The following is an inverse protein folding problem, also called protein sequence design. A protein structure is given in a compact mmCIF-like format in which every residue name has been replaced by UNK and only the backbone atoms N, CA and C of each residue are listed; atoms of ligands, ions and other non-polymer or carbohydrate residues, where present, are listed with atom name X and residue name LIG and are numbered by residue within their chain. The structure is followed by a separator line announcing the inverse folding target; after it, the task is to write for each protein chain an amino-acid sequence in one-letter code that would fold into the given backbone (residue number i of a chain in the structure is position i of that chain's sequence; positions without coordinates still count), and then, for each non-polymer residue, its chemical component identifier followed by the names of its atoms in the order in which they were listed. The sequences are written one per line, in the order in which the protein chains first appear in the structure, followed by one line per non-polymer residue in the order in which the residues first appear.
data_IF_348078467829
#
_entry.id   IF_348078467829
#
_cell.length_a   1.000
_cell.length_b   1.000
_cell.length_c   1.000
_cell.angle_alpha   90.00
_cell.angle_beta   90.00
_cell.angle_gamma   90.00
#
_symmetry.space_group_name_H-M   'P 1'
#
loop_
_entity.id
_entity.type
_entity.pdbx_description
1 polymer ?
#
# COMPACT_ATOMS: atom_id res chain seq x y z
N UNK A 1 1.76 -13.97 13.44
CA UNK A 1 2.06 -13.53 12.15
C UNK A 1 2.28 -15.02 10.94
N UNK A 2 1.59 -14.59 10.14
CA UNK A 2 1.44 -15.42 9.17
C UNK A 2 2.22 -15.22 8.28
N UNK A 3 3.07 -16.12 7.58
CA UNK A 3 4.20 -15.74 5.88
C UNK A 3 3.96 -16.69 5.15
N UNK A 4 3.89 -16.33 3.93
CA UNK A 4 3.42 -17.01 2.85
C UNK A 4 4.81 -17.15 1.77
N UNK A 5 5.48 -18.21 1.28
CA UNK A 5 6.03 -18.13 0.04
C UNK A 5 5.85 -17.96 -1.29
N UNK A 6 6.34 -16.85 -1.64
CA UNK A 6 5.20 -16.42 -3.10
C UNK A 6 6.14 -16.78 -4.19
N UNK A 7 5.35 -16.96 -5.86
CA UNK A 7 6.44 -16.92 -6.63
C UNK A 7 6.09 -15.98 -7.41
N UNK A 8 6.99 -15.88 -8.18
CA UNK A 8 6.95 -14.54 -9.52
C UNK A 8 6.45 -14.77 -10.76
N UNK A 9 4.92 -15.06 -11.14
CA UNK A 9 4.89 -15.32 -12.26
C UNK A 9 5.40 -14.22 -13.59
N UNK A 10 5.85 -14.74 -15.18
CA UNK A 10 5.78 -14.21 -15.46
C UNK A 10 7.52 -13.12 -15.35
N UNK A 11 7.10 -11.42 -15.44
CA UNK A 11 8.35 -10.72 -15.52
C UNK A 11 8.49 -10.03 -14.14
N UNK A 12 6.87 -10.28 -13.59
CA UNK A 12 6.69 -8.94 -11.92
C UNK A 12 5.13 -9.13 -11.43
N UNK A 13 4.56 -10.47 -11.71
CA UNK A 13 3.30 -10.84 -11.17
C UNK A 13 3.52 -11.58 -9.57
N UNK A 14 2.93 -10.89 -8.26
CA UNK A 14 3.21 -12.11 -7.42
C UNK A 14 1.49 -11.78 -7.06
N UNK A 15 0.93 -13.35 -7.20
CA UNK A 15 -0.19 -13.59 -6.69
C UNK A 15 -0.83 -13.56 -5.26
N UNK A 16 -1.37 -12.45 -4.45
CA UNK A 16 -1.46 -13.06 -2.98
C UNK A 16 -2.36 -13.85 -2.34
N UNK A 17 -1.98 -14.76 -1.68
CA UNK A 17 -2.85 -15.72 -0.66
C UNK A 17 -4.54 -15.63 -0.93
N UNK A 18 -5.23 -16.32 -1.17
CA UNK A 18 -6.59 -16.30 -1.09
C UNK A 18 -7.12 -16.01 0.44
N UNK A 19 -6.86 -15.99 1.51
CA UNK A 19 -6.95 -15.66 2.70
C UNK A 19 -6.73 -14.35 3.13
N UNK A 20 -5.60 -13.41 2.23
CA UNK A 20 -5.55 -12.42 2.13
C UNK A 20 -6.60 -11.38 0.92
N UNK A 21 -6.66 -12.22 -0.07
CA UNK A 21 -7.54 -11.36 -0.66
C UNK A 21 -9.26 -10.91 0.01
N UNK A 22 -9.33 -12.17 0.82
CA UNK A 22 -11.11 -12.72 0.97
C UNK A 22 -11.16 -11.64 2.30
N UNK A 23 -9.89 -11.71 3.22
CA UNK A 23 -9.98 -10.79 4.53
C UNK A 23 -9.84 -9.54 4.25
N UNK A 24 -9.17 -8.56 3.28
CA UNK A 24 -9.54 -7.29 2.82
C UNK A 24 -9.94 -6.63 1.53
N UNK A 25 -10.95 -7.46 1.10
CA UNK A 25 -12.28 -6.93 0.03
C UNK A 25 -11.60 -5.76 -0.64
N UNK A 26 -10.74 -5.50 -1.28
CA UNK A 26 -9.97 -4.32 -2.18
C UNK A 26 -9.42 -5.10 -3.68
N UNK A 27 -9.30 -4.83 -4.14
CA UNK A 27 -8.05 -5.05 -6.08
C UNK A 27 -7.00 -3.98 -5.63
N UNK A 28 -7.46 -3.23 -4.55
CA UNK A 28 -5.88 -1.94 -4.92
C UNK A 28 -4.93 -2.39 -3.36
N UNK A 29 -3.75 -1.92 -3.62
CA UNK A 29 -2.86 -2.00 -3.08
C UNK A 29 -1.36 -0.91 -3.35
N UNK A 30 -0.90 -0.82 -2.42
CA UNK A 30 0.22 0.05 -2.44
C UNK A 30 1.64 -0.67 -1.90
N UNK A 31 2.21 -0.99 -2.79
CA UNK A 31 3.93 -1.36 -2.77
C UNK A 31 4.96 -0.18 -2.28
N UNK A 32 5.58 -0.15 -1.18
CA UNK A 32 6.65 0.46 -0.58
C UNK A 32 7.76 -0.14 -0.49
N UNK A 33 8.73 -0.02 -1.29
CA UNK A 33 10.37 -0.13 -1.13
C UNK A 33 10.45 0.58 0.24
N UNK A 34 11.57 -0.27 1.12
CA UNK A 34 12.11 -0.12 2.08
C UNK A 34 13.48 -1.09 2.82
N UNK A 35 14.33 -0.24 3.83
CA UNK A 35 15.67 -1.42 3.77
C UNK A 35 15.71 -2.34 3.90
N UNK A 36 14.15 -3.55 4.11
CA UNK A 36 14.07 -4.74 4.88
C UNK A 36 13.52 -5.19 3.38
N UNK A 37 13.21 -4.77 2.10
CA UNK A 37 12.53 -5.16 1.28
C UNK A 37 11.49 -5.04 1.02
N UNK A 38 10.04 -5.31 -0.05
CA UNK A 38 8.94 -4.76 0.08
C UNK A 38 7.85 -5.12 0.64
N UNK A 39 7.17 -4.19 1.32
CA UNK A 39 5.97 -4.40 1.68
C UNK A 39 4.37 -3.84 1.10
N UNK A 40 4.29 -4.79 1.13
CA UNK A 40 2.77 -4.71 0.22
C UNK A 40 1.25 -4.32 0.96
N UNK A 41 0.20 -3.20 1.03
CA UNK A 41 -0.60 -3.07 1.66
C UNK A 41 -1.73 -3.09 1.44
N UNK A 42 -3.03 -3.59 1.96
CA UNK A 42 -4.35 -3.30 0.95
C UNK A 42 -4.45 -1.67 0.75
N UNK A 43 -5.12 -1.07 -0.12
CA UNK A 43 -5.92 0.49 -0.18
C UNK A 43 -7.26 -0.15 0.28
N UNK A 44 -7.74 0.68 1.66
CA UNK A 44 -9.17 0.35 1.92
C UNK A 44 -9.65 2.30 2.30
N UNK A 45 -10.85 2.05 1.43
CA UNK A 45 -11.61 3.16 0.88
C UNK A 45 -11.57 4.42 2.20
N UNK A 46 -11.29 3.76 3.25
CA UNK A 46 -11.71 5.04 4.53
C UNK A 46 -10.24 6.08 4.61
N UNK A 47 -9.14 5.41 4.07
CA UNK A 47 -7.83 6.06 4.08
C UNK A 47 -7.12 6.86 2.75
N UNK A 48 -7.77 6.80 1.71
CA UNK A 48 -7.14 7.08 0.76
C UNK A 48 -8.45 6.89 -0.48
N UNK A 49 -8.68 7.94 -1.32
CA UNK A 49 -9.22 7.66 -2.40
C UNK A 49 -7.99 7.88 -3.86
N UNK A 50 -8.17 6.38 -4.57
CA UNK A 50 -7.17 6.02 -5.81
C UNK A 50 -7.60 6.80 -7.18
N UNK A 51 -7.17 7.11 -7.53
CA UNK A 51 -7.36 8.02 -9.05
C UNK A 51 -6.75 7.73 -9.73
N UNK A 52 -7.42 7.08 -11.42
CA UNK A 52 -6.80 6.27 -12.44
C UNK A 52 -7.71 7.60 -13.78
N UNK A 53 -6.43 8.47 -14.79
CA UNK A 53 -7.66 9.40 -15.95
C UNK A 53 -6.36 9.12 -16.68
N UNK A 54 -6.45 9.61 -17.98
CA UNK A 54 -5.78 9.44 -19.20
C UNK A 54 -4.10 10.38 -18.90
N UNK A 55 -3.60 10.72 -17.52
CA UNK A 55 -2.61 11.45 -17.78
C UNK A 55 -1.77 10.40 -16.44
N UNK A 56 -2.52 9.46 -15.66
CA UNK A 56 -1.73 8.90 -15.18
C UNK A 56 -2.31 8.21 -13.82
N UNK A 57 -1.83 7.44 -12.53
CA UNK A 57 -2.87 7.46 -11.27
C UNK A 57 -1.97 7.84 -10.11
N UNK A 58 -2.62 7.60 -9.16
CA UNK A 58 -2.89 8.61 -7.96
C UNK A 58 -3.18 7.93 -6.73
N UNK A 59 -2.83 8.95 -5.35
CA UNK A 59 -4.07 8.43 -4.22
C UNK A 59 -3.68 10.17 -3.37
N UNK A 60 -5.05 9.95 -3.21
CA UNK A 60 -5.33 11.67 -2.53
C UNK A 60 -6.60 11.58 -1.47
N UNK A 61 -6.07 11.84 -0.33
CA UNK A 61 -6.71 11.29 0.86
C UNK A 61 -8.16 12.30 0.95
N UNK A 62 -9.11 11.84 0.95
CA UNK A 62 -10.23 12.92 0.49
C UNK A 62 -10.72 13.81 2.21
N UNK A 63 -10.27 13.09 3.43
CA UNK A 63 -10.54 13.98 4.21
C UNK A 63 -9.60 14.85 4.58
N UNK A 64 -8.34 14.96 3.67
CA UNK A 64 -7.25 15.79 4.44
C UNK A 64 -6.43 14.86 5.16
N UNK A 65 -5.01 14.73 4.78
CA UNK A 65 -4.39 14.25 5.48
C UNK A 65 -4.00 15.05 6.45
N UNK A 66 -3.97 14.66 7.53
CA UNK A 66 -3.72 15.98 9.36
C UNK A 66 -2.19 15.93 8.87
N UNK A 67 -2.01 17.08 8.72
CA UNK A 67 -0.42 17.44 8.15
C UNK A 67 0.37 17.48 9.50
N UNK A 68 -0.21 17.47 10.75
CA UNK A 68 0.54 17.40 12.15
C UNK A 68 0.99 15.59 12.28
N UNK A 69 0.03 15.22 12.00
CA UNK A 69 0.40 13.10 11.69
C UNK A 69 1.33 13.01 10.81
N UNK A 70 1.35 13.82 9.41
CA UNK A 70 2.77 13.75 8.19
C UNK A 70 3.61 14.12 8.72
N UNK A 71 3.61 15.14 9.25
CA UNK A 71 4.85 15.75 9.69
C UNK A 71 5.48 14.56 10.66
N UNK A 72 5.12 14.69 11.85
CA UNK A 72 5.07 13.84 12.69
C UNK A 72 5.87 12.37 12.09
N UNK A 73 5.35 11.65 11.03
CA UNK A 73 5.60 10.08 11.06
C UNK A 73 6.92 10.50 10.16
N UNK A 74 7.20 11.24 9.37
CA UNK A 74 8.50 11.86 8.34
C UNK A 74 9.19 12.03 9.66
N UNK A 75 9.38 13.08 10.82
CA UNK A 75 10.29 13.18 11.52
C UNK A 75 10.81 11.61 12.31
N UNK A 76 9.61 11.06 12.48
CA UNK A 76 9.69 9.22 12.72
C UNK A 76 10.54 8.68 12.12
N UNK A 77 10.66 8.82 10.55
CA UNK A 77 11.44 8.15 9.67
C UNK A 77 12.60 8.67 9.41
N UNK A 78 13.02 9.89 9.92
CA UNK A 78 14.31 10.73 9.15
C UNK A 78 15.02 10.78 11.04
N UNK A 79 14.59 10.83 11.87
CA UNK A 79 15.80 10.57 13.17
C UNK A 79 15.84 9.06 13.77
N UNK A 80 14.88 7.98 13.23
CA UNK A 80 15.03 6.72 13.76
C UNK A 80 16.78 5.84 12.76
#
# INVERSE_FOLDING_TARGET
MESFTLNLFNTGQVTLPKKWRDKFDTKKFIATETTQGLVIRPLLDEQAVYYENSEGFGVYCENGMNPEEFISKIKQLHNG
#
